data_IF_439873794841
#
_entry.id   IF_439873794841
#
_cell.length_a   1.000
_cell.length_b   1.000
_cell.length_c   1.000
_cell.angle_alpha   90.00
_cell.angle_beta   90.00
_cell.angle_gamma   90.00
#
_symmetry.space_group_name_H-M   'P 1'
#
loop_
_entity.id
_entity.type
_entity.pdbx_description
1 polymer ?
#
# COMPACT_ATOMS: atom_id res chain seq x y z
N UNK A 1 14.92 19.67 -2.06
CA UNK A 1 14.19 18.79 -1.12
C UNK A 1 12.89 19.11 -0.88
N UNK A 2 12.10 17.82 -1.48
CA UNK A 2 10.41 18.01 -1.48
C UNK A 2 9.74 17.85 0.11
N UNK A 3 8.92 18.82 0.26
CA UNK A 3 8.50 18.81 1.48
C UNK A 3 7.49 17.79 1.73
N UNK A 4 6.90 16.81 1.06
CA UNK A 4 6.44 15.55 0.43
C UNK A 4 7.26 14.48 1.09
N UNK A 5 8.24 14.45 1.54
CA UNK A 5 9.50 13.41 2.17
C UNK A 5 9.75 13.89 3.52
N UNK A 6 9.48 14.76 4.00
CA UNK A 6 10.35 15.05 5.50
C UNK A 6 9.40 14.32 6.54
N UNK A 7 10.32 13.41 6.94
CA UNK A 7 9.67 12.41 8.02
C UNK A 7 8.44 11.09 7.47
N UNK A 8 8.56 11.11 6.20
CA UNK A 8 7.90 10.35 5.64
C UNK A 8 8.59 8.74 5.90
N UNK A 9 8.52 7.99 6.52
CA UNK A 9 8.40 5.99 5.82
C UNK A 9 7.58 5.46 4.50
N UNK A 10 8.74 5.69 3.82
CA UNK A 10 8.33 5.12 2.33
C UNK A 10 8.26 3.44 2.56
N UNK A 11 7.54 2.76 2.24
CA UNK A 11 7.79 1.00 1.69
C UNK A 11 7.80 0.95 0.04
N UNK A 12 9.20 0.45 -0.24
CA UNK A 12 9.07 0.62 -1.67
C UNK A 12 8.51 -1.32 -2.40
N UNK A 13 7.37 -1.12 -3.20
CA UNK A 13 6.76 -1.67 -3.84
C UNK A 13 7.16 -2.82 -4.67
N UNK A 14 7.85 -1.91 -5.99
CA UNK A 14 9.05 -1.90 -7.04
C UNK A 14 9.50 -1.00 -7.29
N UNK A 15 11.21 -1.72 -7.14
CA UNK A 15 12.60 -0.79 -7.66
C UNK A 15 13.07 -1.25 -9.11
N UNK A 16 12.74 -0.97 -9.84
CA UNK A 16 13.56 -1.31 -10.97
C UNK A 16 14.43 -0.65 -11.99
N UNK A 17 14.99 -0.54 -13.39
CA UNK A 17 15.60 0.25 -13.83
C UNK A 17 15.02 1.26 -14.54
N UNK A 18 13.76 1.50 -14.95
CA UNK A 18 12.65 2.41 -15.02
C UNK A 18 12.45 2.83 -14.13
N UNK A 19 12.39 2.85 -12.64
CA UNK A 19 12.09 3.63 -11.72
C UNK A 19 11.43 2.77 -10.69
N UNK A 20 11.17 3.73 -9.89
CA UNK A 20 10.65 2.83 -8.17
C UNK A 20 9.36 3.25 -7.86
N UNK A 21 8.52 2.71 -7.51
CA UNK A 21 7.24 2.50 -6.68
C UNK A 21 7.25 2.39 -5.08
N UNK A 22 6.53 3.31 -4.01
CA UNK A 22 6.42 3.25 -2.95
C UNK A 22 5.26 3.17 -2.47
N UNK A 23 4.61 3.64 -0.71
CA UNK A 23 3.61 3.67 -0.24
C UNK A 23 4.26 4.29 0.87
N UNK A 24 4.11 5.59 1.50
CA UNK A 24 3.71 6.36 2.45
C UNK A 24 3.22 5.96 3.56
N UNK A 25 3.66 5.13 4.44
CA UNK A 25 3.14 4.55 5.87
C UNK A 25 2.46 5.28 6.59
N UNK A 26 3.19 6.39 6.83
CA UNK A 26 2.60 7.24 8.51
C UNK A 26 1.60 8.37 7.63
N UNK A 27 1.24 8.46 7.13
CA UNK A 27 0.03 9.62 7.02
C UNK A 27 -1.64 9.01 6.83
N UNK A 28 -2.19 8.76 7.83
CA UNK A 28 -3.37 8.46 7.70
C UNK A 28 -4.18 9.71 7.38
N UNK A 29 -5.48 9.01 6.72
CA UNK A 29 -6.44 10.34 6.39
C UNK A 29 -7.83 9.96 7.45
N UNK A 30 -8.44 11.00 7.77
CA UNK A 30 -9.40 10.76 8.46
C UNK A 30 -10.67 10.63 7.80
N UNK A 31 -10.41 9.31 7.22
CA UNK A 31 -11.58 9.07 5.99
C UNK A 31 -11.69 7.29 6.26
N UNK A 32 -12.25 6.43 6.77
CA UNK A 32 -13.13 5.36 6.77
C UNK A 32 -12.79 4.77 5.96
N UNK A 33 -11.94 3.64 5.33
CA UNK A 33 -11.64 2.52 4.74
C UNK A 33 -12.57 1.85 4.12
N UNK A 34 -13.35 1.71 4.62
CA UNK A 34 -14.36 0.82 4.38
C UNK A 34 -15.80 1.72 3.20
N UNK A 35 -15.59 3.05 3.19
CA UNK A 35 -16.42 4.11 2.26
C UNK A 35 -15.63 3.56 1.13
N UNK A 36 -14.38 3.47 0.99
CA UNK A 36 -14.03 3.16 -0.26
C UNK A 36 -13.34 1.87 -0.54
N UNK A 37 -13.22 0.84 -0.04
CA UNK A 37 -13.56 -0.73 -0.29
C UNK A 37 -14.51 -1.45 0.76
N UNK A 38 -15.75 -1.42 0.69
CA UNK A 38 -16.61 -1.72 1.70
C UNK A 38 -16.40 -3.21 1.88
N UNK A 39 -16.75 -4.05 0.99
CA UNK A 39 -16.82 -5.35 1.02
C UNK A 39 -15.00 -6.08 2.00
N UNK A 40 -14.37 -5.08 1.75
CA UNK A 40 -12.98 -5.84 3.09
C UNK A 40 -13.17 -4.60 4.46
N UNK A 41 -14.10 -4.32 4.92
CA UNK A 41 -14.71 -3.54 6.21
C UNK A 41 -14.26 -4.44 7.32
N UNK A 42 -14.38 -5.60 7.40
CA UNK A 42 -14.32 -6.92 9.07
C UNK A 42 -12.62 -6.80 8.62
N UNK A 43 -12.17 -6.53 7.59
CA UNK A 43 -10.52 -6.77 7.77
C UNK A 43 -9.60 -5.63 8.06
N UNK A 44 -10.08 -4.37 7.73
CA UNK A 44 -9.60 -2.85 8.11
C UNK A 44 -8.79 -3.60 9.24
N UNK A 45 -7.66 -2.71 9.55
CA UNK A 45 -6.83 -2.40 10.32
C UNK A 45 -7.19 -1.57 10.85
N UNK A 46 -7.77 -1.39 12.84
CA UNK A 46 -7.73 -0.77 13.79
C UNK A 46 -7.02 0.55 13.48
N UNK A 47 -7.54 1.76 13.42
CA UNK A 47 -8.75 2.20 13.61
C UNK A 47 -9.15 2.08 12.38
N UNK A 48 -8.80 1.44 11.19
CA UNK A 48 -9.98 1.25 9.97
C UNK A 48 -9.52 2.24 8.78
N UNK A 49 -8.86 3.55 8.89
CA UNK A 49 -8.71 4.69 7.89
C UNK A 49 -8.03 4.30 6.70
N UNK A 50 -8.52 5.20 5.56
CA UNK A 50 -7.70 4.94 4.75
C UNK A 50 -6.14 6.00 4.78
N UNK A 51 -5.24 5.16 4.19
CA UNK A 51 -3.73 6.19 4.48
C UNK A 51 -3.53 6.74 2.99
N UNK A 52 -2.93 7.73 3.08
CA UNK A 52 -2.14 8.58 1.63
C UNK A 52 -0.76 7.72 1.83
N UNK A 53 -0.97 6.99 0.42
CA UNK A 53 0.28 6.56 0.14
C UNK A 53 1.13 7.03 -1.07
N UNK A 54 0.84 8.11 -1.84
CA UNK A 54 1.74 9.17 -2.01
C UNK A 54 0.50 10.03 -3.31
N UNK A 55 1.36 10.76 -3.90
CA UNK A 55 0.72 11.96 -4.79
C UNK A 55 0.25 11.55 -6.57
N UNK A 56 0.82 10.46 -6.63
CA UNK A 56 0.20 9.81 -7.83
C UNK A 56 -0.84 8.46 -7.56
N UNK A 57 -1.67 9.19 -8.93
CA UNK A 57 -2.77 8.13 -8.75
C UNK A 57 -3.77 8.36 -7.21
N UNK A 58 -4.19 9.58 -6.74
CA UNK A 58 -4.90 9.06 -5.56
C UNK A 58 -6.36 8.81 -5.62
N UNK A 59 -6.89 8.55 -6.55
CA UNK A 59 -8.44 7.64 -6.72
C UNK A 59 -7.81 6.41 -6.70
N UNK A 60 -6.67 5.81 -7.26
CA UNK A 60 -6.53 4.43 -6.59
C UNK A 60 -6.00 3.73 -5.47
N UNK A 61 -6.80 2.88 -5.06
CA UNK A 61 -6.41 2.06 -3.52
C UNK A 61 -5.45 1.29 -3.67
N UNK A 62 -4.73 0.76 -3.17
CA UNK A 62 -3.92 -0.17 -2.82
C UNK A 62 -3.42 -1.12 -1.24
N UNK A 63 -3.99 -2.20 -1.10
CA UNK A 63 -4.14 -2.81 0.00
C UNK A 63 -3.18 -3.74 -0.08
N UNK A 64 -1.86 -3.37 1.73
CA UNK A 64 -1.92 -4.05 1.93
C UNK A 64 -1.86 -4.92 3.42
N UNK A 65 -1.76 -6.60 3.12
CA UNK A 65 -2.25 -7.35 3.63
C UNK A 65 -0.80 -8.22 4.76
N UNK A 66 -1.05 -8.72 5.93
CA UNK A 66 -1.17 -10.20 5.96
C UNK A 66 -0.93 -11.31 5.27
N UNK A 67 -0.38 -12.02 5.34
CA UNK A 67 -0.94 -13.44 4.85
C UNK A 67 0.26 -14.59 4.41
N UNK A 68 -0.30 -15.69 3.67
CA UNK A 68 1.41 -16.58 3.45
C UNK A 68 2.07 -16.13 2.89
N UNK A 69 3.73 -16.13 3.29
CA UNK A 69 4.43 -15.53 2.74
C UNK A 69 4.81 -15.75 1.39
N UNK A 70 4.46 -17.20 0.72
CA UNK A 70 4.77 -17.56 -0.41
C UNK A 70 3.46 -17.02 -1.49
N UNK A 71 3.00 -16.18 -0.95
CA UNK A 71 1.62 -15.28 -1.93
C UNK A 71 0.33 -16.78 -1.91
N UNK A 72 -0.78 -15.79 -2.81
CA UNK A 72 -1.90 -17.06 -3.12
C UNK A 72 -1.98 -16.20 -4.26
N UNK A 73 -3.08 -16.73 -4.80
CA UNK A 73 -3.80 -16.23 -6.10
C UNK A 73 -4.82 -14.99 -5.14
N UNK A 74 -4.49 -13.58 -5.74
CA UNK A 74 -5.40 -12.75 -5.43
C UNK A 74 -4.41 -11.94 -3.81
N UNK A 75 -3.06 -12.38 -3.73
CA UNK A 75 -2.13 -11.88 -2.85
C UNK A 75 -0.57 -11.95 -3.12
N UNK A 76 -0.07 -11.00 -3.69
CA UNK A 76 1.48 -10.59 -3.96
C UNK A 76 2.18 -10.43 -3.11
N UNK A 77 2.90 -11.42 -2.97
CA UNK A 77 4.08 -10.97 -1.85
C UNK A 77 5.05 -9.73 -1.87
N UNK A 78 5.83 -9.58 -0.50
CA UNK A 78 6.31 -8.12 -0.96
C UNK A 78 7.21 -8.66 0.19
N UNK A 79 7.00 -8.57 1.47
CA UNK A 79 8.08 -8.67 2.81
C UNK A 79 7.75 -9.87 3.54
N UNK A 80 8.58 -10.92 4.00
CA UNK A 80 7.72 -11.80 4.71
C UNK A 80 6.20 -12.47 4.33
N UNK A 81 5.42 -11.94 5.75
CA UNK A 81 4.26 -11.92 5.23
C UNK A 81 3.27 -10.95 4.89
N UNK A 82 3.90 -9.92 4.67
CA UNK A 82 3.00 -8.73 4.12
C UNK A 82 3.07 -8.89 2.73
N UNK A 83 2.10 -8.69 2.24
CA UNK A 83 1.62 -8.66 0.80
C UNK A 83 0.91 -7.54 0.38
N UNK A 84 0.70 -7.12 -1.01
CA UNK A 84 -0.59 -6.53 -1.57
C UNK A 84 -1.61 -6.98 -2.28
N UNK A 85 -2.68 -7.23 -1.31
CA UNK A 85 -3.63 -7.51 -2.18
C UNK A 85 -4.86 -6.99 -3.72
N UNK A 86 -5.13 -8.10 -4.09
CA UNK A 86 -6.17 -7.85 -4.82
C UNK A 86 -7.87 -7.39 -4.10
N UNK A 87 -7.77 -6.09 -4.20
CA UNK A 87 -9.06 -5.68 -3.66
C UNK A 87 -10.25 -6.14 -4.35
N UNK A 88 -10.17 -6.31 -5.77
CA UNK A 88 -11.37 -6.74 -6.70
C UNK A 88 -11.76 -8.16 -6.43
N UNK A 89 -11.07 -8.71 -5.53
CA UNK A 89 -11.91 -10.15 -4.66
C UNK A 89 -12.33 -10.10 -3.31
N UNK A 90 -13.40 -11.12 -3.00
CA UNK A 90 -13.83 -11.05 -1.67
C UNK A 90 -12.83 -11.51 -0.66
N UNK A 91 -13.22 -11.17 0.65
CA UNK A 91 -12.08 -11.47 1.54
C UNK A 91 -12.72 -13.35 1.76
N UNK A 92 -13.31 -13.41 1.43
CA UNK A 92 -14.00 -15.03 1.48
C UNK A 92 -13.06 -16.04 0.61
N UNK A 93 -12.55 -15.22 -0.36
CA UNK A 93 -11.75 -16.19 -1.67
C UNK A 93 -10.33 -16.19 -0.94
N UNK A 94 -9.96 -15.14 -0.05
CA UNK A 94 -8.45 -15.22 0.57
C UNK A 94 -8.53 -15.50 1.86
N UNK A 95 -8.95 -17.13 2.12
CA UNK A 95 -8.65 -17.07 4.10
C UNK A 95 -7.48 -17.05 4.48
N UNK A 96 -6.49 -16.82 4.16
CA UNK A 96 -5.01 -16.91 4.44
C UNK A 96 -5.02 -15.08 4.54
N UNK A 97 -5.42 -14.39 4.03
CA UNK A 97 -5.39 -12.90 4.22
C UNK A 97 -6.05 -12.20 5.90
N UNK A 98 -5.23 -11.52 6.47
CA UNK A 98 -5.32 -11.40 7.68
C UNK A 98 -5.71 -9.45 7.93
N UNK A 99 -5.35 -9.15 8.60
CA UNK A 99 -5.68 -7.81 8.63
C UNK A 99 -5.26 -6.76 7.51
N UNK A 100 -5.81 -6.25 6.68
CA UNK A 100 -5.15 -5.01 5.84
C UNK A 100 -5.33 -3.50 6.11
N UNK A 101 -5.03 -2.92 5.37
CA UNK A 101 -3.98 -1.83 5.51
C UNK A 101 -4.88 -1.36 4.18
N UNK A 102 -5.28 0.22 3.72
CA UNK A 102 -5.19 1.04 3.01
C UNK A 102 -4.97 2.06 2.58
N UNK A 103 -4.33 1.94 1.07
CA UNK A 103 -3.81 3.83 1.07
C UNK A 103 -4.11 4.32 -0.11
N UNK A 104 -4.32 5.20 -0.45
CA UNK A 104 -5.08 5.98 -1.70
C UNK A 104 -3.60 6.75 -2.35
N UNK A 105 -3.50 6.02 -3.49
CA UNK A 105 -2.14 6.86 -5.00
C UNK A 105 -1.07 5.82 -3.94
N UNK A 106 -0.09 6.61 -4.20
CA UNK A 106 1.34 6.10 -3.90
C UNK A 106 2.67 6.97 -4.49
N UNK A 107 3.98 6.49 -4.08
CA UNK A 107 4.27 7.69 -4.64
C UNK A 107 5.69 7.18 -5.48
N UNK A 108 6.17 7.77 -6.60
CA UNK A 108 6.49 7.08 -7.82
C UNK A 108 8.07 8.22 -7.88
N UNK A 109 9.02 7.21 -8.04
CA UNK A 109 10.35 8.21 -8.65
C UNK A 109 10.69 7.71 -9.98
N UNK A 110 10.71 8.80 -10.88
CA UNK A 110 11.69 8.80 -12.06
C UNK A 110 12.68 7.68 -11.99
N UNK A 111 13.47 6.93 -12.88
CA UNK A 111 14.84 6.53 -13.39
C UNK A 111 15.65 7.11 -12.63
N UNK A 112 16.91 6.58 -11.72
CA UNK A 112 17.60 7.74 -10.93
C UNK A 112 17.68 8.59 -10.22
N UNK A 113 16.10 9.26 -10.06
CA UNK A 113 15.69 10.16 -9.12
C UNK A 113 16.03 9.56 -7.73
N UNK A 114 15.63 8.48 -7.37
CA UNK A 114 15.54 7.81 -6.04
C UNK A 114 17.34 8.12 -5.28
N UNK A 115 17.82 7.77 -5.96
CA UNK A 115 19.33 7.07 -5.65
C UNK A 115 19.69 8.90 -5.46
N UNK A 116 19.61 9.78 -6.12
CA UNK A 116 20.27 11.66 -5.95
C UNK A 116 19.32 11.93 -4.75
N UNK A 117 18.01 11.37 -4.55
CA UNK A 117 17.79 12.02 -3.34
C UNK A 117 18.64 11.43 -1.79
N UNK A 118 18.79 10.28 -2.03
CA UNK A 118 19.19 9.24 -0.88
C UNK A 118 20.72 9.75 -0.76
N UNK A 119 21.67 10.61 -1.20
CA UNK A 119 22.81 11.33 -1.51
C UNK A 119 22.85 12.49 -0.89
#
# INVERSE_FOLDING_TARGET
MDPNFHRVVVLMLEHNEDGALGLVLNRPRLIGGAAAVPQWEDRLAAPGYLHTGGPVSEDSIIGLAFGPPEGIDGLSPLLGPLGVVDLHRSPEDLPGVGSLRLFAGYAGWSAGQLDAELM
#
